data_IF_636206816651
#
_entry.id   IF_636206816651
#
_cell.length_a   1.000
_cell.length_b   1.000
_cell.length_c   1.000
_cell.angle_alpha   90.00
_cell.angle_beta   90.00
_cell.angle_gamma   90.00
#
_symmetry.space_group_name_H-M   'P 1'
#
loop_
_entity.id
_entity.type
_entity.pdbx_description
1 polymer ?
#
# COMPACT_ATOMS: atom_id res chain seq x y z
N UNK A 1 16.12 7.11 -4.79
CA UNK A 1 16.06 5.56 -4.24
C UNK A 1 17.22 4.60 -4.08
N UNK A 2 17.74 3.71 -3.47
CA UNK A 2 18.20 2.21 -4.23
C UNK A 2 17.71 1.36 -4.59
N UNK A 3 18.57 1.03 -6.08
CA UNK A 3 17.97 0.70 -7.41
C UNK A 3 17.17 -0.81 -6.57
N UNK A 4 17.52 -1.69 -5.72
CA UNK A 4 16.88 -3.17 -5.02
C UNK A 4 15.44 -3.17 -4.21
N UNK A 5 14.98 -1.22 -4.39
CA UNK A 5 13.78 -1.10 -3.64
C UNK A 5 12.85 -0.76 -4.43
N UNK A 6 13.88 -0.44 -5.68
CA UNK A 6 12.77 0.06 -7.08
C UNK A 6 11.43 -0.91 -7.16
N UNK A 7 10.16 -0.70 -7.27
CA UNK A 7 9.83 -1.50 -7.78
C UNK A 7 9.54 -1.31 -9.65
N UNK A 8 9.57 -2.84 -9.83
CA UNK A 8 8.97 -2.57 -11.34
C UNK A 8 7.80 -2.07 -11.70
N UNK A 9 7.46 -1.31 -12.51
CA UNK A 9 6.08 -1.31 -12.99
C UNK A 9 6.11 -0.65 -14.69
N UNK A 10 4.69 -1.43 -14.99
CA UNK A 10 4.07 -1.32 -16.68
C UNK A 10 2.97 -0.50 -16.38
N UNK A 11 3.05 0.96 -16.32
CA UNK A 11 1.63 1.32 -16.25
C UNK A 11 0.87 1.84 -17.31
N UNK A 12 1.40 1.63 -18.70
CA UNK A 12 1.10 1.80 -20.00
C UNK A 12 0.07 0.63 -20.40
N UNK A 13 -1.30 0.93 -20.59
CA UNK A 13 -2.19 -0.16 -21.23
C UNK A 13 -1.67 -0.34 -22.81
N UNK A 14 -2.53 -1.55 -23.39
CA UNK A 14 -2.54 -1.49 -24.60
C UNK A 14 -3.02 -0.69 -25.70
N UNK A 15 -2.78 -0.01 -26.60
CA UNK A 15 -3.34 1.10 -26.94
C UNK A 15 -4.55 0.76 -28.14
N UNK A 16 -4.61 -0.36 -28.32
CA UNK A 16 -5.79 -1.00 -29.18
C UNK A 16 -6.92 -1.35 -28.02
N UNK A 17 -6.76 -1.09 -26.43
CA UNK A 17 -7.48 -1.40 -25.64
C UNK A 17 -8.15 0.47 -25.33
N UNK A 18 -8.11 1.14 -25.89
CA UNK A 18 -7.79 2.39 -25.18
C UNK A 18 -9.17 3.39 -26.29
N UNK A 19 -10.92 3.69 -25.24
CA UNK A 19 -11.39 4.49 -25.82
C UNK A 19 -10.71 5.97 -25.30
N UNK A 20 -10.67 7.06 -25.98
CA UNK A 20 -10.47 8.36 -25.08
C UNK A 20 -11.58 9.17 -25.96
N UNK A 21 -11.79 10.26 -25.45
CA UNK A 21 -12.21 11.25 -25.98
C UNK A 21 -12.19 12.71 -24.85
N UNK A 22 -12.73 13.93 -24.78
CA UNK A 22 -11.91 15.07 -24.46
C UNK A 22 -11.20 14.60 -22.94
N UNK A 23 -12.18 14.92 -22.46
CA UNK A 23 -12.76 14.83 -21.02
C UNK A 23 -12.39 13.39 -20.48
N UNK A 24 -12.61 11.96 -20.84
CA UNK A 24 -12.74 10.62 -20.49
C UNK A 24 -12.04 9.71 -21.24
N UNK A 25 -11.56 8.77 -20.47
CA UNK A 25 -10.88 7.76 -20.87
C UNK A 25 -11.18 6.40 -20.77
N UNK A 26 -11.44 5.22 -21.19
CA UNK A 26 -11.62 4.23 -20.95
C UNK A 26 -10.45 2.92 -21.63
N UNK A 27 -10.22 2.26 -20.64
CA UNK A 27 -9.57 1.22 -21.25
C UNK A 27 -9.94 -0.18 -20.86
N UNK A 28 -10.02 -1.04 -21.71
CA UNK A 28 -10.66 -2.52 -21.53
C UNK A 28 -9.07 -3.21 -21.31
N UNK A 29 -9.40 -3.84 -19.76
CA UNK A 29 -7.82 -4.41 -19.42
C UNK A 29 -8.35 -5.68 -19.85
N UNK A 30 -9.22 -6.25 -19.37
CA UNK A 30 -9.95 -7.96 -19.91
C UNK A 30 -11.23 -7.80 -20.30
N UNK A 31 -11.95 -8.82 -20.75
CA UNK A 31 -13.27 -8.85 -20.92
C UNK A 31 -14.22 -8.85 -19.81
N UNK A 32 -13.27 -8.37 -18.56
CA UNK A 32 -14.12 -8.58 -17.23
C UNK A 32 -13.71 -6.85 -16.44
N UNK A 33 -12.77 -6.22 -16.58
CA UNK A 33 -11.79 -5.66 -16.26
C UNK A 33 -11.62 -4.20 -16.93
N UNK A 34 -12.91 -3.19 -17.02
CA UNK A 34 -12.38 -1.85 -17.26
C UNK A 34 -11.91 -0.70 -16.32
N UNK A 35 -10.97 0.32 -17.13
CA UNK A 35 -10.42 1.36 -16.03
C UNK A 35 -11.16 2.47 -16.60
N UNK A 36 -11.95 3.14 -15.75
CA UNK A 36 -12.75 4.21 -16.10
C UNK A 36 -12.00 5.56 -15.49
N UNK A 37 -11.59 6.82 -16.76
CA UNK A 37 -10.99 7.81 -15.80
C UNK A 37 -11.99 9.20 -16.49
N UNK A 38 -12.24 10.03 -15.63
CA UNK A 38 -12.64 11.13 -15.91
C UNK A 38 -11.63 12.28 -15.43
N UNK A 39 -11.24 13.54 -16.58
CA UNK A 39 -10.59 14.97 -16.00
C UNK A 39 -11.38 15.84 -16.76
N UNK A 40 -11.11 16.61 -15.89
CA UNK A 40 -11.59 17.88 -16.41
C UNK A 40 -11.14 18.73 -17.42
N UNK A 41 -9.92 18.90 -17.62
CA UNK A 41 -9.16 19.30 -18.32
C UNK A 41 -8.66 18.10 -19.71
N UNK A 42 -8.89 16.84 -19.80
CA UNK A 42 -8.39 15.92 -20.62
C UNK A 42 -7.41 15.46 -19.97
N UNK A 43 -6.76 16.01 -19.20
CA UNK A 43 -5.22 15.17 -19.28
C UNK A 43 -5.52 13.83 -18.36
N UNK A 44 -4.96 13.23 -18.89
CA UNK A 44 -4.79 11.29 -18.04
C UNK A 44 -3.13 10.82 -18.02
N UNK A 45 -3.38 10.21 -16.73
CA UNK A 45 -1.95 9.96 -16.34
C UNK A 45 -1.68 8.72 -16.40
N UNK A 46 -0.49 8.09 -17.04
CA UNK A 46 0.01 6.73 -17.43
C UNK A 46 1.00 6.44 -16.41
N UNK A 47 1.41 6.86 -15.39
CA UNK A 47 2.12 6.52 -14.55
C UNK A 47 1.27 5.41 -13.39
N UNK A 48 2.06 4.88 -12.65
CA UNK A 48 1.82 3.34 -11.93
C UNK A 48 1.17 4.41 -10.91
N UNK A 49 0.21 4.55 -10.10
CA UNK A 49 -0.05 4.25 -8.41
C UNK A 49 0.16 3.54 -7.60
N UNK A 50 0.47 3.86 -6.15
CA UNK A 50 0.82 3.20 -5.15
C UNK A 50 -0.09 1.60 -5.00
N UNK A 51 -1.39 1.54 -5.83
CA UNK A 51 -2.24 0.55 -5.84
C UNK A 51 -2.03 0.24 -7.23
N UNK A 52 -2.08 0.41 -8.23
CA UNK A 52 -2.21 -0.19 -9.81
C UNK A 52 -0.36 0.10 -10.06
N UNK A 53 -0.06 -0.80 -10.53
CA UNK A 53 1.41 -1.07 -10.72
C UNK A 53 1.50 -1.03 -12.64
N UNK A 54 0.71 -2.22 -12.87
CA UNK A 54 1.00 -3.15 -14.13
C UNK A 54 -0.61 -2.10 -15.19
N UNK A 55 -0.42 -2.22 -16.46
CA UNK A 55 -2.23 -2.25 -16.82
C UNK A 55 -1.44 -2.85 -18.37
N UNK A 56 -0.94 -3.19 -18.48
CA UNK A 56 -0.13 -4.28 -19.81
C UNK A 56 -0.82 -5.66 -19.50
N UNK A 57 -1.76 -5.78 -20.10
CA UNK A 57 -2.88 -6.40 -20.30
C UNK A 57 -2.62 -6.81 -22.16
N UNK A 58 -3.46 -7.72 -22.67
CA UNK A 58 -3.16 -8.09 -23.89
C UNK A 58 -4.23 -7.48 -24.89
N UNK A 59 -4.40 -7.44 -26.27
CA UNK A 59 -5.61 -6.79 -26.37
C UNK A 59 -7.10 -7.88 -26.50
N UNK A 60 -7.59 -7.09 -26.28
CA UNK A 60 -9.10 -7.72 -26.24
C UNK A 60 -10.16 -7.36 -27.15
N UNK A 61 -10.99 -7.88 -27.41
CA UNK A 61 -11.90 -7.97 -28.98
C UNK A 61 -13.35 -6.92 -27.72
N UNK A 62 -13.98 -6.12 -28.36
CA UNK A 62 -14.82 -5.06 -27.57
C UNK A 62 -15.33 -4.59 -29.18
N UNK A 63 -17.06 -4.04 -28.59
CA UNK A 63 -17.44 -3.13 -29.40
C UNK A 63 -17.89 -2.10 -28.90
N UNK A 64 -17.66 -0.75 -29.67
CA UNK A 64 -18.19 0.48 -29.07
C UNK A 64 -19.56 0.92 -30.45
N UNK A 65 -20.27 1.58 -29.50
CA UNK A 65 -21.04 2.70 -30.51
C UNK A 65 -21.76 3.62 -29.88
N UNK A 66 -20.95 4.76 -30.42
CA UNK A 66 -21.02 5.95 -30.59
C UNK A 66 -22.76 6.96 -30.83
N UNK A 67 -23.36 7.40 -29.69
CA UNK A 67 -24.32 7.99 -30.65
C UNK A 67 -23.83 9.84 -31.14
N UNK A 68 -22.93 10.05 -30.39
CA UNK A 68 -22.58 11.58 -30.02
C UNK A 68 -22.75 11.78 -28.56
N UNK A 69 -23.42 11.80 -28.01
CA UNK A 69 -23.83 12.28 -26.33
C UNK A 69 -23.58 11.24 -25.50
N UNK A 70 -23.91 10.03 -26.07
CA UNK A 70 -23.60 8.39 -25.19
C UNK A 70 -22.90 7.54 -26.02
N UNK A 71 -22.16 6.63 -24.78
CA UNK A 71 -21.13 5.80 -25.13
C UNK A 71 -21.42 4.57 -24.98
N UNK A 72 -21.38 3.27 -25.45
CA UNK A 72 -22.17 1.75 -24.98
C UNK A 72 -20.77 1.27 -25.62
N UNK A 73 -20.36 0.66 -24.29
CA UNK A 73 -19.25 -0.48 -24.82
C UNK A 73 -19.45 -1.74 -24.54
N UNK A 74 -19.26 -2.79 -25.41
CA UNK A 74 -19.80 -3.80 -24.93
C UNK A 74 -18.17 -5.06 -25.00
N UNK A 75 -17.82 -6.16 -23.98
CA UNK A 75 -17.16 -6.82 -23.87
C UNK A 75 -18.11 -8.28 -24.17
N UNK A 76 -17.65 -9.68 -24.29
CA UNK A 76 -18.02 -10.82 -23.87
C UNK A 76 -18.66 -11.04 -22.18
N UNK A 77 -18.53 -9.91 -21.81
CA UNK A 77 -18.99 -10.31 -20.44
C UNK A 77 -19.62 -8.91 -19.26
N UNK A 78 -19.14 -7.44 -20.29
CA UNK A 78 -19.49 -6.43 -19.75
C UNK A 78 -20.03 -5.58 -20.50
N UNK A 79 -21.81 -5.12 -19.98
CA UNK A 79 -21.96 -3.67 -21.26
C UNK A 79 -21.59 -2.67 -19.99
N UNK A 80 -20.84 -1.17 -20.29
CA UNK A 80 -21.01 -0.10 -20.05
C UNK A 80 -21.21 1.12 -20.70
N UNK A 81 -22.24 1.86 -20.38
CA UNK A 81 -23.45 2.75 -20.76
C UNK A 81 -22.84 4.14 -19.96
N UNK A 82 -22.14 4.83 -20.42
CA UNK A 82 -21.62 6.54 -20.69
C UNK A 82 -21.92 7.91 -21.14
N UNK A 83 -22.64 8.59 -20.71
CA UNK A 83 -22.95 10.42 -20.98
C UNK A 83 -21.80 11.16 -21.53
N UNK A 84 -20.47 10.48 -21.32
CA UNK A 84 -19.28 11.35 -21.85
C UNK A 84 -19.30 12.30 -20.41
N UNK A 85 -20.07 12.49 -19.43
CA UNK A 85 -19.68 13.81 -18.92
C UNK A 85 -19.10 13.73 -17.67
N UNK A 86 -19.07 14.08 -16.94
CA UNK A 86 -18.15 13.91 -15.53
C UNK A 86 -18.84 12.77 -14.59
N UNK A 87 -18.60 11.54 -14.08
CA UNK A 87 -18.85 10.76 -13.62
C UNK A 87 -20.14 10.90 -12.32
N UNK A 88 -21.53 10.07 -12.63
CA UNK A 88 -22.69 10.38 -11.95
C UNK A 88 -23.48 9.30 -12.53
N UNK A 89 -24.44 9.09 -11.34
CA UNK A 89 -25.12 7.85 -11.06
C UNK A 89 -26.25 7.76 -11.83
N UNK A 90 -26.22 8.83 -12.97
CA UNK A 90 -27.26 8.83 -13.95
C UNK A 90 -26.46 8.94 -15.64
N UNK A 91 -25.19 8.96 -15.35
CA UNK A 91 -24.68 9.12 -16.57
C UNK A 91 -23.14 7.91 -16.71
N UNK A 92 -23.07 6.92 -15.65
CA UNK A 92 -22.15 5.98 -16.02
C UNK A 92 -22.95 4.80 -15.37
N UNK A 93 -22.93 3.88 -16.16
CA UNK A 93 -23.52 2.18 -15.35
C UNK A 93 -22.88 1.47 -15.93
N UNK A 94 -22.50 -0.09 -15.45
CA UNK A 94 -21.83 -0.94 -16.35
C UNK A 94 -22.83 -1.97 -15.33
N UNK A 95 -22.88 -3.31 -16.28
CA UNK A 95 -23.77 -4.40 -16.35
C UNK A 95 -22.56 -5.30 -16.77
N UNK A 96 -22.01 -6.60 -15.60
CA UNK A 96 -21.67 -8.32 -15.62
C UNK A 96 -22.25 -9.00 -16.13
N UNK A 97 -22.31 -9.57 -17.53
CA UNK A 97 -23.23 -10.56 -17.64
C UNK A 97 -22.67 -12.23 -18.08
N UNK A 98 -21.38 -11.76 -16.91
CA UNK A 98 -20.66 -13.27 -16.61
C UNK A 98 -21.36 -14.26 -16.12
N UNK A 99 -21.26 -15.56 -16.45
CA UNK A 99 -21.27 -16.96 -15.97
C UNK A 99 -22.20 -17.34 -14.29
N UNK A 100 -22.73 -17.89 -14.37
CA UNK A 100 -22.55 -17.90 -13.06
C UNK A 100 -23.74 -17.19 -11.63
N UNK A 101 -24.15 -16.24 -12.38
CA UNK A 101 -25.01 -14.49 -12.17
C UNK A 101 -26.32 -14.73 -12.64
N UNK A 102 -27.58 -15.13 -12.01
CA UNK A 102 -28.60 -14.47 -12.77
C UNK A 102 -28.82 -13.19 -12.66
N UNK A 103 -30.36 -13.01 -12.65
CA UNK A 103 -30.00 -11.54 -13.31
C UNK A 103 -29.79 -10.21 -12.35
N UNK A 104 -28.53 -9.90 -12.56
CA UNK A 104 -27.96 -8.83 -11.11
C UNK A 104 -28.33 -7.55 -11.97
N UNK A 105 -28.88 -6.66 -10.79
CA UNK A 105 -28.73 -5.21 -11.46
C UNK A 105 -27.63 -4.14 -11.98
N UNK A 106 -27.41 -3.58 -13.07
CA UNK A 106 -26.00 -2.79 -13.30
C UNK A 106 -25.88 -2.16 -12.12
N UNK A 107 -24.35 -1.72 -11.99
CA UNK A 107 -23.79 -0.92 -10.96
C UNK A 107 -23.81 0.09 -12.09
N UNK A 108 -24.73 1.77 -10.71
CA UNK A 108 -24.14 3.03 -11.70
C UNK A 108 -23.51 3.71 -10.36
N UNK A 109 -22.78 4.46 -10.74
CA UNK A 109 -21.13 5.45 -10.36
C UNK A 109 -22.03 5.67 -9.25
N UNK A 110 -21.13 5.09 -8.03
CA UNK A 110 -21.68 5.42 -6.54
C UNK A 110 -22.69 4.77 -5.77
N UNK A 111 -23.00 3.57 -6.28
CA UNK A 111 -23.56 2.45 -6.08
C UNK A 111 -23.11 1.71 -4.98
N UNK A 112 -23.04 1.55 -3.38
CA UNK A 112 -22.24 0.43 -3.03
C UNK A 112 -22.43 -1.02 -4.06
N UNK A 113 -20.66 -1.43 -3.64
CA UNK A 113 -20.57 -2.49 -4.18
C UNK A 113 -21.18 -3.84 -3.75
N UNK A 114 -21.39 -4.51 -2.42
CA UNK A 114 -21.93 -4.76 -1.61
C UNK A 114 -20.96 -5.78 -1.28
N UNK A 115 -19.56 -5.86 -1.47
CA UNK A 115 -18.48 -6.61 -2.07
C UNK A 115 -18.18 -7.63 -0.42
N UNK A 116 -17.12 -8.90 -0.49
CA UNK A 116 -17.39 -9.60 0.48
C UNK A 116 -16.62 -9.21 1.37
N UNK A 117 -15.36 -7.82 1.45
CA UNK A 117 -14.30 -7.34 2.19
C UNK A 117 -13.38 -7.85 1.63
N UNK A 118 -12.13 -7.02 2.09
CA UNK A 118 -11.03 -7.05 1.87
C UNK A 118 -10.30 -7.51 3.21
N UNK A 119 -9.53 -6.94 3.78
CA UNK A 119 -8.77 -7.57 5.12
C UNK A 119 -8.48 -6.02 6.31
N UNK A 120 -8.44 -6.23 7.33
CA UNK A 120 -8.39 -5.37 8.53
C UNK A 120 -6.86 -4.64 8.20
N UNK A 121 -6.38 -3.73 8.37
CA UNK A 121 -5.49 -2.80 7.91
C UNK A 121 -4.32 -2.71 9.63
N UNK A 122 -5.72 -3.16 10.36
CA UNK A 122 -4.93 -3.88 12.15
C UNK A 122 -5.45 -4.33 12.39
N UNK A 123 -5.65 -4.96 13.79
CA UNK A 123 -6.21 -5.65 14.86
C UNK A 123 -5.88 -5.07 16.39
N UNK A 124 -5.26 -3.65 16.27
CA UNK A 124 -5.16 -3.27 17.38
C UNK A 124 -6.00 -2.49 18.07
N UNK A 125 -6.81 -2.95 19.35
CA UNK A 125 -7.40 -2.76 20.50
C UNK A 125 -8.83 -3.27 19.94
N UNK A 126 -8.95 -4.11 18.94
CA UNK A 126 -10.17 -4.91 18.23
C UNK A 126 -10.24 -5.84 19.43
N UNK A 127 -11.76 -5.60 19.92
CA UNK A 127 -12.18 -6.94 20.79
C UNK A 127 -13.45 -7.09 20.32
N UNK A 128 -13.97 -8.40 19.75
CA UNK A 128 -14.40 -8.64 18.66
C UNK A 128 -14.42 -8.34 17.24
N UNK A 129 -15.64 -8.24 16.17
CA UNK A 129 -15.66 -8.25 14.97
C UNK A 129 -15.29 -6.42 14.74
N UNK A 130 -14.25 -6.65 13.52
CA UNK A 130 -14.26 -5.01 13.12
C UNK A 130 -14.32 -5.10 11.67
N UNK A 131 -14.59 -3.66 10.81
CA UNK A 131 -15.20 -3.47 9.60
C UNK A 131 -13.36 -3.97 9.24
N UNK A 132 -14.18 -4.36 7.69
CA UNK A 132 -13.39 -4.57 6.31
C UNK A 132 -12.89 -3.61 5.28
N UNK A 133 -11.96 -3.39 5.09
CA UNK A 133 -11.63 -2.68 4.08
C UNK A 133 -12.86 -3.22 2.68
N UNK A 134 -12.72 -2.61 1.72
CA UNK A 134 -13.54 -2.74 0.79
C UNK A 134 -12.62 -3.68 -0.27
N UNK A 135 -13.50 -4.99 -0.54
CA UNK A 135 -12.62 -6.22 -1.54
C UNK A 135 -13.43 -6.03 -2.81
N UNK A 136 -12.35 -6.80 -3.86
CA UNK A 136 -12.60 -6.54 -5.26
C UNK A 136 -13.36 -7.96 -5.87
N UNK A 137 -14.14 -8.73 -4.56
CA UNK A 137 -14.77 -9.47 -4.79
C UNK A 137 -16.36 -9.32 -4.21
N UNK A 138 -17.72 -9.71 -5.25
CA UNK A 138 -18.84 -9.54 -4.68
C UNK A 138 -20.04 -10.11 -4.83
N UNK A 139 -20.91 -10.57 -3.83
CA UNK A 139 -22.18 -11.87 -4.34
C UNK A 139 -23.11 -11.38 -5.49
N UNK A 140 -23.02 -9.75 -6.20
CA UNK A 140 -23.38 -9.04 -6.85
C UNK A 140 -22.56 -9.24 -8.22
N UNK A 141 -21.09 -9.70 -7.97
CA UNK A 141 -21.11 -9.93 -9.15
C UNK A 141 -19.55 -9.16 -9.85
N UNK A 142 -19.94 -7.69 -9.47
CA UNK A 142 -19.16 -6.60 -9.70
C UNK A 142 -18.67 -6.04 -7.85
N UNK A 143 -17.29 -5.00 -7.99
CA UNK A 143 -16.91 -4.60 -7.83
C UNK A 143 -16.10 -3.26 -8.16
N UNK A 144 -15.65 -2.16 -7.20
CA UNK A 144 -15.15 -1.02 -7.59
C UNK A 144 -13.67 -0.74 -7.17
N UNK A 145 -12.52 -0.78 -7.83
CA UNK A 145 -11.35 -0.30 -7.02
C UNK A 145 -11.09 1.33 -6.95
N UNK A 146 -11.39 2.78 -6.47
CA UNK A 146 -11.05 3.72 -6.52
C UNK A 146 -9.64 3.94 -6.47
N UNK A 147 -9.24 4.46 -7.67
CA UNK A 147 -7.68 4.64 -7.50
C UNK A 147 -7.11 6.12 -7.48
N UNK A 148 -8.21 7.02 -7.62
CA UNK A 148 -8.52 8.70 -7.53
C UNK A 148 -7.42 9.44 -6.83
N UNK A 149 -7.25 8.73 -5.45
CA UNK A 149 -6.79 9.32 -4.06
C UNK A 149 -4.70 8.78 -4.30
N UNK A 150 -4.81 7.43 -4.69
CA UNK A 150 -3.31 6.73 -4.76
C UNK A 150 -2.16 7.73 -4.97
N UNK A 151 -1.48 7.80 -4.80
CA UNK A 151 0.07 8.40 -4.96
C UNK A 151 0.73 7.91 -6.00
N UNK A 152 0.82 8.72 -6.84
CA UNK A 152 1.68 8.26 -8.25
C UNK A 152 3.29 7.80 -7.81
N UNK A 153 3.57 6.91 -8.78
CA UNK A 153 4.81 6.52 -8.93
C UNK A 153 5.58 7.43 -9.50
N UNK A 154 7.04 7.61 -8.99
CA UNK A 154 7.91 8.98 -9.87
C UNK A 154 8.75 7.85 -10.79
N UNK A 155 9.46 8.24 -11.85
CA UNK A 155 10.35 7.17 -12.40
C UNK A 155 11.53 6.79 -11.08
N UNK A 156 12.21 8.18 -10.39
CA UNK A 156 13.20 7.49 -9.35
C UNK A 156 12.34 6.01 -8.57
N UNK A 157 11.44 6.08 -8.38
CA UNK A 157 10.80 5.02 -7.19
C UNK A 157 10.35 5.75 -6.17
N UNK A 158 9.82 7.10 -6.08
CA UNK A 158 9.37 7.80 -4.72
C UNK A 158 7.66 7.95 -5.44
N UNK A 159 6.59 8.83 -4.58
CA UNK A 159 5.61 8.90 -4.93
C UNK A 159 5.46 10.51 -5.10
N UNK A 160 4.43 10.72 -5.74
CA UNK A 160 3.97 11.87 -5.39
C UNK A 160 2.55 12.41 -5.87
N UNK A 161 1.52 13.45 -4.97
CA UNK A 161 0.05 13.79 -5.24
C UNK A 161 -0.29 13.34 -6.30
N UNK A 162 -1.36 13.15 -6.78
CA UNK A 162 -2.10 13.42 -7.77
C UNK A 162 -3.14 14.13 -7.85
N UNK A 163 -2.91 15.13 -9.11
CA UNK A 163 -4.11 15.85 -9.45
C UNK A 163 -5.11 16.05 -9.16
N UNK A 164 -5.60 17.12 -8.31
CA UNK A 164 -7.18 17.06 -7.91
C UNK A 164 -8.02 16.84 -8.72
N UNK A 165 -9.15 16.34 -8.29
CA UNK A 165 -10.57 16.37 -9.80
C UNK A 165 -10.76 15.17 -10.51
N UNK A 166 -9.28 14.44 -10.63
CA UNK A 166 -9.11 13.31 -11.44
C UNK A 166 -9.99 11.95 -10.90
N UNK A 167 -10.79 11.45 -11.57
CA UNK A 167 -11.37 10.25 -11.21
C UNK A 167 -10.75 9.30 -11.92
N UNK A 168 -10.68 8.31 -11.08
CA UNK A 168 -9.40 7.03 -11.77
C UNK A 168 -10.22 5.66 -11.28
N UNK A 169 -11.19 4.97 -11.88
CA UNK A 169 -11.52 3.67 -11.53
C UNK A 169 -11.47 2.74 -12.21
N UNK A 170 -11.37 1.45 -11.30
CA UNK A 170 -11.23 0.04 -12.23
C UNK A 170 -12.49 -0.79 -11.78
N UNK A 171 -13.37 -0.91 -12.65
CA UNK A 171 -14.51 -2.05 -12.92
C UNK A 171 -14.38 -3.11 -12.92
N UNK A 172 -14.11 -4.15 -11.72
CA UNK A 172 -14.66 -5.62 -12.10
C UNK A 172 -15.42 -6.21 -12.36
N UNK A 173 -16.14 -6.92 -13.40
CA UNK A 173 -16.99 -7.40 -13.32
C UNK A 173 -17.01 -9.33 -13.84
N UNK A 174 -16.70 -9.56 -12.46
CA UNK A 174 -16.25 -10.99 -13.08
C UNK A 174 -17.31 -12.13 -12.79
N UNK A 175 -18.19 -11.69 -12.13
CA UNK A 175 -19.46 -12.49 -11.36
C UNK A 175 -18.74 -13.12 -10.57
N UNK A 176 -19.28 -14.37 -10.18
CA UNK A 176 -18.38 -15.78 -9.31
C UNK A 176 -17.22 -16.27 -9.46
N UNK A 177 -16.69 -15.56 -10.72
CA UNK A 177 -15.25 -16.49 -11.43
C UNK A 177 -14.42 -15.75 -10.27
N UNK A 178 -13.99 -15.88 -8.56
CA UNK A 178 -13.66 -15.23 -7.83
C UNK A 178 -11.94 -15.62 -8.21
N UNK A 179 -11.45 -16.62 -8.86
CA UNK A 179 -10.15 -16.85 -8.48
C UNK A 179 -9.54 -15.92 -10.13
N UNK A 180 -10.31 -16.08 -11.00
CA UNK A 180 -9.83 -15.05 -12.13
C UNK A 180 -9.96 -13.73 -11.77
N UNK A 181 -10.72 -12.92 -10.61
CA UNK A 181 -10.86 -11.59 -10.14
C UNK A 181 -8.89 -11.68 -9.49
N UNK A 182 -9.44 -12.36 -8.84
CA UNK A 182 -8.12 -12.56 -8.05
C UNK A 182 -6.67 -12.53 -9.21
N UNK A 183 -6.47 -13.51 -9.68
CA UNK A 183 -5.80 -13.30 -10.85
C UNK A 183 -5.49 -12.42 -11.77
N UNK A 184 -6.54 -11.37 -11.75
CA UNK A 184 -6.12 -10.30 -12.72
C UNK A 184 -6.04 -8.90 -11.90
N UNK A 185 -6.35 -8.87 -10.46
CA UNK A 185 -6.22 -8.23 -9.68
C UNK A 185 -4.83 -8.37 -8.81
N UNK A 186 -4.31 -9.35 -8.98
CA UNK A 186 -2.64 -9.28 -8.52
C UNK A 186 -2.09 -9.09 -10.01
N UNK A 187 -2.42 -8.58 -11.02
CA UNK A 187 -1.51 -8.55 -11.89
C UNK A 187 -1.66 -7.38 -12.07
N UNK A 188 -2.94 -6.38 -12.05
CA UNK A 188 -3.15 -5.20 -11.48
C UNK A 188 -2.01 -4.30 -11.22
N UNK A 189 -2.58 -5.06 -9.61
CA UNK A 189 -2.00 -4.23 -8.57
C UNK A 189 -0.07 -4.84 -7.71
N UNK A 190 0.46 -5.83 -8.68
CA UNK A 190 1.25 -6.23 -8.34
C UNK A 190 0.93 -7.62 -7.29
N UNK A 191 2.07 -8.27 -7.41
CA UNK A 191 2.60 -9.83 -6.61
C UNK A 191 2.23 -9.44 -4.96
N UNK A 192 1.90 -10.34 -4.16
CA UNK A 192 1.61 -9.81 -2.89
C UNK A 192 3.49 -10.36 -2.50
N UNK A 193 4.55 -9.65 -1.83
CA UNK A 193 5.75 -10.22 -1.28
C UNK A 193 5.70 -11.54 -0.48
N UNK A 194 6.92 -12.13 -0.89
CA UNK A 194 6.69 -13.57 0.34
C UNK A 194 7.23 -12.91 1.64
N UNK A 195 6.67 -13.25 2.73
CA UNK A 195 7.57 -12.88 3.58
C UNK A 195 9.21 -13.84 3.73
N UNK A 196 10.08 -13.37 4.50
CA UNK A 196 10.86 -14.24 4.39
C UNK A 196 11.03 -14.66 5.59
N UNK A 197 11.42 -16.16 5.65
CA UNK A 197 10.71 -17.10 6.45
C UNK A 197 11.49 -17.25 7.89
N UNK A 198 12.37 -15.85 8.73
CA UNK A 198 12.56 -15.75 9.65
C UNK A 198 10.97 -14.88 10.55
N UNK A 199 10.51 -14.06 9.20
CA UNK A 199 9.30 -13.27 9.83
C UNK A 199 8.50 -14.44 10.23
N UNK A 200 8.24 -15.36 10.14
CA UNK A 200 7.24 -16.51 10.38
C UNK A 200 7.34 -17.38 11.51
N UNK A 201 8.90 -17.11 12.20
CA UNK A 201 9.14 -17.21 13.58
C UNK A 201 8.89 -16.66 15.01
N UNK A 202 9.43 -17.15 15.88
CA UNK A 202 9.25 -16.77 17.21
C UNK A 202 9.55 -15.46 17.07
N UNK A 203 9.34 -14.18 17.79
CA UNK A 203 9.29 -12.87 17.97
C UNK A 203 9.86 -12.63 19.49
N UNK A 204 10.77 -12.35 20.40
CA UNK A 204 11.24 -11.65 21.42
C UNK A 204 11.08 -10.40 21.55
N UNK A 205 9.81 -10.09 22.17
CA UNK A 205 9.32 -8.25 22.38
C UNK A 205 9.06 -8.17 23.37
N UNK A 206 9.66 -6.93 24.31
CA UNK A 206 9.16 -7.12 26.03
C UNK A 206 9.88 -5.11 26.29
N UNK A 207 8.93 -4.49 26.38
CA UNK A 207 8.86 -3.31 27.17
C UNK A 207 9.55 -3.35 28.00
N UNK A 208 11.35 -3.21 28.50
CA UNK A 208 11.89 -3.84 29.52
C UNK A 208 13.06 -2.98 29.22
N UNK A 209 14.01 -1.41 30.33
CA UNK A 209 15.14 -1.73 29.95
C UNK A 209 16.27 -3.13 30.63
N UNK A 210 16.32 -3.01 29.20
CA UNK A 210 17.90 -3.90 29.05
C UNK A 210 19.18 -2.72 28.59
N UNK A 211 20.14 -3.88 29.11
CA UNK A 211 21.71 -3.49 28.93
C UNK A 211 22.31 -4.78 27.86
N UNK A 212 22.85 -4.45 27.23
CA UNK A 212 23.79 -5.72 26.10
C UNK A 212 24.15 -6.35 26.98
N UNK A 213 24.48 -6.91 28.15
CA UNK A 213 24.57 -8.15 28.86
C UNK A 213 23.40 -8.26 29.54
N UNK A 214 22.45 -7.91 30.05
CA UNK A 214 21.20 -8.29 30.31
C UNK A 214 20.28 -9.24 29.45
N UNK A 215 20.51 -8.48 28.66
CA UNK A 215 19.60 -9.22 26.68
C UNK A 215 20.58 -10.43 26.44
N UNK A 216 21.76 -10.01 26.36
CA UNK A 216 22.16 -11.51 25.89
C UNK A 216 22.33 -12.52 27.20
N UNK A 217 22.03 -12.38 27.95
CA UNK A 217 21.91 -13.30 29.17
C UNK A 217 20.64 -13.99 29.23
N UNK A 218 19.65 -12.81 28.57
CA UNK A 218 18.14 -13.66 28.42
C UNK A 218 18.45 -14.42 27.32
N UNK A 219 18.82 -14.23 26.15
CA UNK A 219 19.07 -15.49 24.92
C UNK A 219 20.05 -16.82 25.38
N UNK A 220 20.84 -16.62 26.38
CA UNK A 220 21.43 -17.60 26.61
C UNK A 220 20.15 -18.52 27.68
N UNK A 221 19.59 -17.82 28.48
CA UNK A 221 18.68 -18.37 29.29
C UNK A 221 17.43 -19.40 28.43
N UNK A 222 17.02 -18.49 27.23
CA UNK A 222 16.07 -18.94 26.50
C UNK A 222 16.98 -20.22 25.74
N UNK A 223 18.11 -20.72 25.22
CA UNK A 223 18.59 -21.56 24.83
C UNK A 223 18.95 -22.64 25.89
N UNK A 224 19.00 -22.48 26.96
CA UNK A 224 18.61 -23.63 28.08
C UNK A 224 17.86 -24.07 28.16
N UNK A 225 16.40 -23.25 27.52
CA UNK A 225 15.48 -23.95 27.92
C UNK A 225 14.45 -24.39 26.66
N UNK A 226 15.50 -24.41 25.33
CA UNK A 226 15.39 -24.94 24.49
C UNK A 226 14.34 -24.11 23.63
N UNK A 227 14.13 -22.78 24.43
CA UNK A 227 13.05 -21.47 23.44
C UNK A 227 13.66 -20.87 22.28
N UNK A 228 13.51 -21.33 20.67
CA UNK A 228 14.01 -20.81 19.51
C UNK A 228 13.04 -19.50 19.60
N UNK A 229 14.01 -18.50 19.18
CA UNK A 229 13.64 -17.21 18.60
C UNK A 229 14.52 -17.50 17.30
N UNK A 230 14.10 -16.51 15.98
CA UNK A 230 14.37 -15.78 15.06
C UNK A 230 14.56 -14.26 14.54
N UNK A 231 13.66 -13.85 15.92
CA UNK A 231 14.11 -12.43 16.10
C UNK A 231 13.83 -11.94 17.65
N UNK A 232 15.03 -10.91 17.38
CA UNK A 232 15.30 -10.55 18.96
C UNK A 232 14.56 -8.84 18.49
N UNK A 233 13.68 -8.62 19.52
CA UNK A 233 12.92 -7.20 19.47
C UNK A 233 13.92 -6.20 20.47
N UNK A 234 14.78 -4.67 20.17
CA UNK A 234 15.37 -4.14 21.03
C UNK A 234 14.07 -3.13 21.04
N UNK A 235 13.19 -3.11 22.32
CA UNK A 235 12.39 -2.11 22.70
C UNK A 235 12.80 -0.96 23.51
N UNK A 236 12.43 -0.46 24.23
CA UNK A 236 12.45 1.08 24.53
C UNK A 236 14.05 0.63 25.36
N UNK A 237 14.68 2.10 25.86
CA UNK A 237 16.28 2.29 26.68
C UNK A 237 17.46 2.06 25.76
N UNK A 238 16.81 1.05 24.22
CA UNK A 238 18.21 1.54 23.71
C UNK A 238 18.90 2.39 22.55
N UNK A 239 17.83 3.61 22.72
CA UNK A 239 18.36 4.87 22.56
C UNK A 239 18.30 5.37 23.78
N UNK A 240 18.81 6.82 23.83
CA UNK A 240 18.86 8.25 24.59
C UNK A 240 17.50 8.12 24.84
N UNK A 241 17.25 8.25 26.55
CA UNK A 241 15.96 8.38 27.21
C UNK A 241 16.46 9.71 28.65
N UNK A 242 17.62 8.94 29.32
CA UNK A 242 17.88 9.61 30.85
C UNK A 242 18.49 11.02 30.42
N UNK A 243 19.19 11.28 29.08
CA UNK A 243 20.11 12.50 29.38
C UNK A 243 19.49 12.85 28.15
N UNK A 244 18.37 12.79 28.02
CA UNK A 244 17.68 14.04 26.98
C UNK A 244 17.51 15.42 27.41
N UNK A 245 17.81 16.35 27.26
CA UNK A 245 17.54 17.87 27.75
C UNK A 245 15.87 18.30 27.73
N UNK A 246 15.15 18.52 28.41
CA UNK A 246 14.28 18.65 28.62
C UNK A 246 13.40 19.47 27.82
N UNK A 247 14.04 20.51 27.35
CA UNK A 247 13.60 21.37 25.94
C UNK A 247 13.77 20.29 24.87
N UNK A 248 13.95 19.36 24.58
CA UNK A 248 13.66 18.52 23.33
C UNK A 248 12.72 17.18 23.50
N UNK A 249 11.76 17.44 24.91
CA UNK A 249 11.00 16.06 25.54
C UNK A 249 11.32 15.45 25.83
N UNK A 250 10.53 14.60 25.93
CA UNK A 250 10.62 13.49 26.80
C UNK A 250 11.66 12.36 26.65
N UNK A 251 12.59 12.08 25.43
CA UNK A 251 12.95 10.97 24.75
C UNK A 251 12.44 9.97 24.88
N UNK A 252 10.81 9.82 24.12
CA UNK A 252 10.20 9.10 24.01
C UNK A 252 10.70 8.53 22.13
N UNK A 253 10.67 9.14 21.98
CA UNK A 253 11.33 9.39 20.41
C UNK A 253 12.89 9.39 20.54
N UNK A 254 13.37 8.16 19.64
CA UNK A 254 14.88 8.28 20.05
C UNK A 254 15.54 7.95 19.02
N UNK A 255 16.98 7.97 18.02
CA UNK A 255 17.42 7.39 16.92
C UNK A 255 19.30 6.87 16.89
N UNK A 256 19.31 7.95 18.33
CA UNK A 256 21.15 7.43 18.65
C UNK A 256 21.19 6.69 19.96
N UNK A 257 22.11 5.60 20.15
CA UNK A 257 22.02 4.49 21.07
C UNK A 257 22.74 5.14 22.09
N UNK A 258 22.00 4.54 23.21
CA UNK A 258 22.26 4.49 24.69
C UNK A 258 23.53 3.86 24.82
N UNK A 259 25.00 4.63 24.61
CA UNK A 259 25.76 4.27 24.72
C UNK A 259 26.35 3.71 26.16
N UNK A 260 25.70 4.06 27.40
CA UNK A 260 25.61 3.41 28.59
C UNK A 260 25.12 1.80 29.04
N UNK A 261 24.20 1.73 28.67
CA UNK A 261 23.44 0.28 28.52
C UNK A 261 23.80 -0.47 27.03
N UNK A 262 24.62 -0.09 25.34
CA UNK A 262 25.31 -0.64 24.88
C UNK A 262 26.10 -0.13 24.35
N UNK A 263 27.35 -0.17 24.76
CA UNK A 263 28.38 0.98 24.74
C UNK A 263 28.82 0.74 23.51
N UNK A 264 28.75 -0.65 23.18
CA UNK A 264 28.96 -0.95 21.49
C UNK A 264 28.19 -1.79 20.80
N UNK A 265 27.08 -1.21 19.92
CA UNK A 265 26.13 -2.02 19.12
C UNK A 265 26.33 -2.46 18.34
N UNK A 266 27.76 -2.72 17.53
CA UNK A 266 27.41 -3.52 16.01
C UNK A 266 28.30 -4.42 16.78
N UNK A 267 29.12 -4.86 18.05
CA UNK A 267 29.41 -6.18 18.81
C UNK A 267 28.20 -6.93 19.11
N UNK A 268 27.25 -6.07 19.68
CA UNK A 268 25.91 -6.27 20.33
C UNK A 268 25.32 -6.98 19.13
N UNK A 269 24.77 -6.30 18.12
CA UNK A 269 24.00 -7.09 16.99
C UNK A 269 25.00 -7.86 16.45
N UNK A 270 26.15 -7.85 16.40
CA UNK A 270 26.59 -8.84 15.76
C UNK A 270 26.73 -10.66 16.80
N UNK A 271 26.58 -10.20 17.76
CA UNK A 271 26.25 -11.60 18.79
C UNK A 271 24.78 -12.18 18.87
N UNK A 272 24.33 -11.17 18.18
CA UNK A 272 22.39 -12.09 17.96
C UNK A 272 22.72 -12.18 16.43
N UNK A 273 23.35 -11.79 15.38
CA UNK A 273 23.08 -12.34 14.40
C UNK A 273 24.34 -13.57 13.95
N UNK A 274 24.97 -13.85 14.80
CA UNK A 274 26.16 -15.26 14.85
C UNK A 274 24.76 -16.28 15.98
N UNK A 275 24.06 -15.78 16.56
CA UNK A 275 23.02 -16.74 16.78
C UNK A 275 21.98 -17.06 15.76
N UNK A 276 22.13 -16.77 14.15
CA UNK A 276 20.93 -16.80 13.36
C UNK A 276 19.44 -16.31 13.95
N UNK A 277 19.71 -15.08 14.78
CA UNK A 277 18.03 -14.12 15.17
C UNK A 277 19.14 -12.93 13.95
N UNK A 278 17.38 -12.44 13.56
CA UNK A 278 17.04 -11.04 13.07
C UNK A 278 17.16 -10.00 14.41
N UNK A 279 17.48 -8.64 14.22
CA UNK A 279 17.18 -7.71 15.42
C UNK A 279 16.20 -6.22 14.69
N UNK A 280 15.38 -5.94 15.57
CA UNK A 280 14.77 -4.77 15.08
C UNK A 280 14.82 -4.47 16.36
N UNK A 281 14.50 -2.55 15.90
CA UNK A 281 13.94 -1.45 17.06
C UNK A 281 12.86 -1.12 17.01
N UNK A 282 12.81 -0.79 18.36
CA UNK A 282 11.10 0.56 18.17
C UNK A 282 11.40 2.17 18.70
N UNK A 283 11.11 2.34 17.57
CA UNK A 283 11.71 4.15 17.37
C UNK A 283 10.78 5.11 17.87
N UNK A 284 9.19 4.47 17.89
CA UNK A 284 8.13 6.04 18.16
C UNK A 284 9.08 7.38 17.58
N UNK A 285 8.30 7.30 16.52
CA UNK A 285 9.28 8.59 15.32
C UNK A 285 8.29 9.75 15.59
N UNK A 286 7.02 9.68 16.54
CA UNK A 286 5.91 11.02 16.68
C UNK A 286 6.85 12.61 16.88
N UNK A 287 7.82 12.31 17.73
CA UNK A 287 8.31 13.95 18.23
C UNK A 287 8.97 14.20 16.89
N UNK A 288 9.50 13.43 15.61
CA UNK A 288 10.38 13.76 14.68
C UNK A 288 12.06 13.56 15.46
N UNK A 289 12.68 13.88 14.31
CA UNK A 289 14.24 13.80 15.26
C UNK A 289 14.71 15.19 15.69
N UNK A 290 15.53 14.92 16.34
CA UNK A 290 15.64 16.50 17.38
C UNK A 290 17.49 16.39 17.34
N UNK A 291 18.00 17.83 17.93
CA UNK A 291 18.83 18.25 17.74
C UNK A 291 20.11 17.56 18.79
N UNK A 292 19.44 16.85 19.55
CA UNK A 292 20.43 15.92 20.10
C UNK A 292 21.05 14.63 19.72
N UNK A 293 19.93 14.04 18.73
CA UNK A 293 20.86 13.05 17.65
C UNK A 293 21.55 12.85 16.89
N UNK A 294 22.04 12.04 17.27
CA UNK A 294 23.98 11.56 16.15
C UNK A 294 23.37 11.97 14.42
N UNK A 295 22.41 11.68 14.06
CA UNK A 295 21.73 11.66 12.70
C UNK A 295 21.31 13.17 12.54
N UNK A 296 21.18 13.91 13.12
CA UNK A 296 20.38 15.25 13.14
C UNK A 296 21.20 16.51 12.04
N UNK A 297 22.56 16.52 12.31
CA UNK A 297 22.83 17.49 11.17
C UNK A 297 22.93 16.74 9.76
N UNK A 298 22.95 15.84 9.70
CA UNK A 298 22.41 15.20 8.07
C UNK A 298 21.24 15.37 7.40
N UNK A 299 20.60 15.16 8.47
CA UNK A 299 18.81 14.95 8.40
C UNK A 299 18.52 16.82 8.17
N UNK A 300 18.66 17.71 9.01
CA UNK A 300 18.75 19.01 8.87
C UNK A 300 19.57 19.39 7.70
N UNK A 301 20.36 18.84 7.30
CA UNK A 301 21.05 19.68 6.01
C UNK A 301 20.54 19.23 4.54
N UNK A 302 19.98 17.75 4.34
CA UNK A 302 19.32 16.70 3.57
C UNK A 302 17.72 17.80 3.52
N UNK A 303 16.80 18.14 4.42
CA UNK A 303 15.62 19.01 4.65
C UNK A 303 16.07 20.56 4.30
N UNK A 304 17.47 21.24 4.00
CA UNK A 304 17.17 22.54 3.64
C UNK A 304 16.75 23.40 5.34
N UNK A 305 16.83 22.43 6.55
CA UNK A 305 16.55 23.52 7.66
C UNK A 305 17.55 23.95 8.83
N UNK A 306 17.95 24.94 9.26
CA UNK A 306 18.71 25.51 9.87
C UNK A 306 18.65 25.23 11.08
N UNK A 307 19.98 24.64 11.87
CA UNK A 307 20.11 24.27 13.15
C UNK A 307 18.77 24.47 14.18
N UNK A 308 17.94 25.14 14.06
CA UNK A 308 17.23 25.88 15.34
C UNK A 308 16.01 25.17 14.86
N UNK A 309 15.18 23.94 15.14
CA UNK A 309 13.59 23.68 14.54
C UNK A 309 13.90 22.44 14.92
N UNK A 310 12.72 21.50 14.97
CA UNK A 310 12.32 20.68 15.17
C UNK A 310 12.08 19.72 13.31
N UNK A 311 13.52 19.58 13.14
CA UNK A 311 13.12 18.41 12.03
C UNK A 311 11.81 17.04 12.17
N UNK A 312 10.91 17.99 11.25
CA UNK A 312 9.77 17.58 11.21
C UNK A 312 9.60 16.34 9.86
N UNK A 313 9.88 15.24 10.10
CA UNK A 313 9.72 14.01 8.70
C UNK A 313 8.67 13.44 9.06
#
# INVERSE_FOLDING_TARGET
MRSYLKMETHPLANPKNVIKGDKYRITVLTEHLLRLEYSEDGEFIDAASQTVVNRDFPAVEFSVKDTGDELELRTKYLQLNYNKKSFSSNGLSCKTTAVGIGSVPAWHYGDPTQDLGGTARTLDQVNGACDLEPGIMSWFGSSVLDDSKSLLMTEDGWVTPRKKGVQDLYFFGYGWNFRLALKDFYHLCGKTPMLPRFALGNWWSRYWRYSETSYMKLMEDFDKENVPFSVAVIDMDWHRVDDVDPKYGSGWTGYSWNKKLFPDPERFLGKLHARGMKTTLNVHPADGIRAYEDCYPEVAEAMGVDEIGRAHV
#
